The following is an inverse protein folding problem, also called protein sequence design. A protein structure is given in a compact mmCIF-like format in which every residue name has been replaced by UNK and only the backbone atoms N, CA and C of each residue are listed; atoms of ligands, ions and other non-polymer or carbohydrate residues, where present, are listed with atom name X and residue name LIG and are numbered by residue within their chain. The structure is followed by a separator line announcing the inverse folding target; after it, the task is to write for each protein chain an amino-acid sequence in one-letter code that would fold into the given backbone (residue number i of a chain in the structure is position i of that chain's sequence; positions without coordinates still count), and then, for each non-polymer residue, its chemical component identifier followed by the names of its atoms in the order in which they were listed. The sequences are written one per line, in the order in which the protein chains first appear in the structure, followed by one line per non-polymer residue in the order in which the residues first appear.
data_IF_566977701867
#
_entry.id   IF_566977701867
#
_cell.length_a   1.000
_cell.length_b   1.000
_cell.length_c   1.000
_cell.angle_alpha   90.00
_cell.angle_beta   90.00
_cell.angle_gamma   90.00
#
_symmetry.space_group_name_H-M   'P 1'
#
loop_
_entity.id
_entity.type
_entity.pdbx_description
1 polymer ?
#
# COMPACT_ATOMS: atom_id res chain seq x y z
N UNK A 1 5.24 5.99 22.16
CA UNK A 1 5.28 5.78 21.14
C UNK A 1 5.46 6.71 20.11
N UNK A 2 5.23 6.65 19.23
CA UNK A 2 5.95 7.53 18.08
C UNK A 2 4.94 7.63 16.98
N UNK A 3 5.40 8.88 16.06
CA UNK A 3 4.52 8.95 15.01
C UNK A 3 4.80 8.08 13.80
N UNK A 4 5.84 7.23 14.02
CA UNK A 4 5.87 6.23 12.97
C UNK A 4 4.73 5.24 12.90
N UNK A 5 4.34 4.96 13.86
CA UNK A 5 3.40 3.71 14.28
C UNK A 5 1.51 4.23 13.87
N UNK A 6 2.07 5.59 13.72
CA UNK A 6 0.45 6.38 13.76
C UNK A 6 0.71 6.19 12.13
N UNK A 7 1.46 6.54 11.71
CA UNK A 7 1.77 6.52 10.07
C UNK A 7 1.91 5.66 9.32
N UNK A 8 2.50 4.18 9.78
CA UNK A 8 2.30 2.86 9.33
C UNK A 8 0.73 2.61 9.67
N UNK A 9 -0.21 2.53 10.84
CA UNK A 9 -1.34 2.30 10.72
C UNK A 9 -2.47 3.27 9.31
N UNK A 10 -1.97 4.46 9.36
CA UNK A 10 -2.51 5.21 8.98
C UNK A 10 -2.47 5.05 7.30
N UNK A 11 -1.03 4.96 6.89
CA UNK A 11 -0.82 4.26 5.89
C UNK A 11 -1.34 3.04 5.37
N UNK A 12 -0.90 1.94 6.04
CA UNK A 12 -1.59 0.52 6.02
C UNK A 12 -3.18 0.59 5.62
N UNK A 13 -3.80 1.42 6.68
CA UNK A 13 -5.68 1.58 6.30
C UNK A 13 -5.77 2.34 4.85
N UNK A 14 -4.94 3.32 4.87
CA UNK A 14 -5.28 4.04 3.24
C UNK A 14 -4.82 2.91 1.99
N UNK A 15 -3.85 2.35 1.98
CA UNK A 15 -3.81 1.02 1.00
C UNK A 15 -4.67 0.14 0.87
N UNK A 16 -5.10 -0.73 2.18
CA UNK A 16 -6.48 -1.59 2.00
C UNK A 16 -7.67 -0.69 1.16
N UNK A 17 -7.99 0.34 1.61
CA UNK A 17 -9.37 1.20 0.73
C UNK A 17 -9.15 1.21 -0.47
N UNK A 18 -7.85 1.03 -0.74
CA UNK A 18 -7.13 1.60 -2.32
C UNK A 18 -7.76 0.29 -3.01
N UNK A 19 -6.99 -0.62 -2.29
CA UNK A 19 -6.68 -2.49 -2.55
C UNK A 19 -8.19 -2.61 -3.18
N UNK A 20 -8.98 -2.44 -2.05
CA UNK A 20 -10.29 -2.68 -1.88
C UNK A 20 -11.05 -2.06 -3.41
N UNK A 21 -10.89 -1.01 -3.07
CA UNK A 21 -11.55 -0.31 -4.50
C UNK A 21 -11.54 -0.60 -5.89
N UNK A 22 -9.72 -0.95 -6.13
CA UNK A 22 -9.55 -2.00 -7.08
C UNK A 22 -10.12 -2.73 -7.71
N UNK A 23 -10.75 -3.79 -6.54
CA UNK A 23 -10.99 -5.04 -6.23
C UNK A 23 -12.59 -5.28 -6.15
N UNK A 24 -12.99 -4.24 -6.02
CA UNK A 24 -14.57 -4.11 -5.76
C UNK A 24 -14.66 -4.87 -4.98
N UNK A 25 -14.21 -4.51 -3.52
CA UNK A 25 -14.87 -5.59 -2.54
C UNK A 25 -14.75 -5.02 -1.28
N UNK A 26 -15.55 -4.86 -0.58
CA UNK A 26 -15.37 -4.50 1.19
C UNK A 26 -14.14 -4.30 1.24
N UNK A 27 -13.63 -3.49 2.35
CA UNK A 27 -11.90 -3.10 2.78
C UNK A 27 -11.95 -4.21 4.03
N UNK A 28 -13.13 -4.66 5.02
CA UNK A 28 -12.46 -5.95 5.50
C UNK A 28 -12.74 -7.22 5.01
N UNK A 29 -12.43 -7.43 3.81
CA UNK A 29 -12.10 -9.24 3.35
C UNK A 29 -10.49 -8.96 2.65
N UNK A 30 -10.10 -7.80 3.23
CA UNK A 30 -8.51 -7.40 2.53
C UNK A 30 -7.59 -7.75 4.01
N UNK A 31 -6.61 -8.75 3.37
CA UNK A 31 -5.86 -9.04 4.73
C UNK A 31 -4.13 -8.48 4.37
N UNK A 32 -3.82 -7.84 5.17
CA UNK A 32 -2.08 -6.95 5.31
C UNK A 32 -1.44 -8.06 4.64
N UNK A 33 -1.64 -9.52 4.95
CA UNK A 33 -0.58 -10.00 5.49
C UNK A 33 -0.78 -11.17 4.06
N UNK A 34 -1.26 -11.14 3.11
CA UNK A 34 -1.63 -11.52 2.10
C UNK A 34 -1.32 -10.79 0.77
N UNK A 35 -0.51 -11.72 0.22
CA UNK A 35 0.14 -11.49 -0.91
C UNK A 35 -0.95 -10.30 -2.05
N UNK A 36 -0.77 -9.45 -2.75
CA UNK A 36 -1.76 -7.91 -3.45
C UNK A 36 -1.60 -9.66 -4.65
N UNK A 37 -1.04 -9.98 -5.45
CA UNK A 37 -1.24 -10.63 -6.10
C UNK A 37 -2.38 -11.65 -6.46
N UNK A 38 -2.08 -12.47 -4.87
CA UNK A 38 -3.11 -13.76 -4.16
C UNK A 38 -4.95 -12.62 -4.32
N UNK A 39 -4.79 -11.66 -3.84
CA UNK A 39 -5.90 -10.88 -3.80
C UNK A 39 -6.73 -10.48 -5.17
N UNK A 40 -6.01 -10.46 -6.51
CA UNK A 40 -6.67 -10.14 -7.66
C UNK A 40 -6.25 -8.84 -8.30
N UNK A 41 -4.74 -8.26 -7.75
CA UNK A 41 -3.99 -7.04 -8.43
C UNK A 41 -3.21 -7.40 -9.63
N UNK A 42 -3.14 -6.81 -10.31
CA UNK A 42 -2.61 -7.08 -11.76
C UNK A 42 -1.71 -5.75 -12.05
N UNK A 43 -1.20 -5.43 -12.96
CA UNK A 43 -0.49 -4.73 -13.61
C UNK A 43 -1.34 -3.33 -13.57
N UNK A 44 -2.34 -3.44 -13.94
CA UNK A 44 -2.96 -2.53 -14.20
C UNK A 44 -3.41 -1.81 -12.69
N UNK A 45 -3.87 -2.62 -12.01
CA UNK A 45 -4.14 -1.83 -10.47
C UNK A 45 -2.96 -1.63 -9.61
N UNK A 46 -1.67 -2.20 -9.72
CA UNK A 46 -0.54 -1.98 -9.19
C UNK A 46 -0.41 -1.09 -9.91
N UNK A 47 -0.27 0.03 -11.09
CA UNK A 47 0.58 0.71 -11.56
C UNK A 47 -0.82 2.53 -10.75
N UNK A 48 -2.15 1.48 -10.55
CA UNK A 48 -3.04 2.91 -10.22
C UNK A 48 -2.55 3.31 -8.68
N UNK A 49 -2.41 1.97 -8.07
CA UNK A 49 -1.95 2.02 -6.87
C UNK A 49 -0.40 3.28 -6.96
N UNK A 50 0.32 2.94 -7.62
CA UNK A 50 1.85 3.91 -7.86
C UNK A 50 1.32 5.17 -7.52
N UNK A 51 0.33 5.57 -9.15
CA UNK A 51 0.27 7.01 -9.42
C UNK A 51 -0.93 7.47 -8.06
N UNK A 52 -1.72 6.98 -7.38
CA UNK A 52 -2.26 7.38 -6.45
C UNK A 52 -1.46 7.51 -5.30
N UNK A 53 -0.13 6.79 -5.03
CA UNK A 53 0.47 7.05 -3.90
C UNK A 53 0.93 8.26 -3.90
N UNK A 54 1.28 8.36 -5.44
CA UNK A 54 2.60 9.72 -5.43
C UNK A 54 1.81 10.95 -5.54
N UNK A 55 0.20 11.02 -6.41
CA UNK A 55 -0.43 12.32 -6.01
C UNK A 55 -1.19 12.61 -4.72
N UNK A 56 -1.94 11.42 -4.05
CA UNK A 56 -2.07 11.35 -2.64
C UNK A 56 -1.64 11.59 -1.52
N UNK A 57 -0.22 10.57 -1.75
CA UNK A 57 0.26 10.90 -0.12
C UNK A 57 2.19 10.69 -0.71
N UNK A 58 2.13 11.42 -1.64
CA UNK A 58 3.30 12.24 -2.15
C UNK A 58 4.36 11.21 -1.67
N UNK A 59 4.31 10.09 -1.92
CA UNK A 59 5.43 9.08 -2.09
C UNK A 59 5.58 8.78 -3.86
N UNK A 60 6.92 9.01 -4.42
CA UNK A 60 7.60 8.84 -5.56
C UNK A 60 7.98 7.35 -5.68
N UNK A 61 6.92 6.32 -5.84
CA UNK A 61 7.71 4.81 -6.29
C UNK A 61 7.60 4.36 -7.44
N UNK A 62 8.04 3.24 -7.73
CA UNK A 62 8.20 2.35 -8.82
C UNK A 62 6.90 1.25 -8.58
N UNK A 63 6.41 1.21 -10.07
CA UNK A 63 5.98 0.12 -10.32
C UNK A 63 5.84 -1.30 -9.43
N UNK A 64 6.72 -1.15 -9.73
CA UNK A 64 8.10 -2.54 -8.97
C UNK A 64 7.61 -2.63 -7.55
N UNK A 65 7.18 -1.89 -6.86
CA UNK A 65 7.02 -1.52 -5.43
C UNK A 65 5.98 -3.19 -5.48
N UNK A 66 5.04 -3.12 -5.98
CA UNK A 66 4.15 -4.46 -5.47
C UNK A 66 4.59 -5.62 -5.72
N UNK A 67 5.84 -5.89 -6.52
CA UNK A 67 6.29 -7.12 -6.58
C UNK A 67 7.16 -7.17 -5.65
N UNK A 68 7.85 -5.90 -5.04
CA UNK A 68 9.82 -5.84 -4.10
C UNK A 68 8.77 -6.20 -2.83
N UNK A 69 7.57 -5.65 -2.35
CA UNK A 69 6.83 -5.60 -0.90
C UNK A 69 5.55 -6.10 -2.04
N UNK A 70 4.92 -7.33 -1.95
CA UNK A 70 3.81 -8.12 -1.78
C UNK A 70 2.59 -7.84 -1.64
N UNK A 71 2.92 -7.27 0.22
CA UNK A 71 1.47 -7.42 1.20
C UNK A 71 1.51 -5.67 1.18
N UNK A 72 0.16 -5.19 1.86
CA UNK A 72 0.17 -4.15 2.31
C UNK A 72 1.02 -3.29 2.88
N UNK A 73 1.11 -4.59 4.43
CA UNK A 73 1.86 -4.76 5.56
C UNK A 73 3.67 -4.30 5.06
N UNK A 74 4.02 -4.80 3.98
CA UNK A 74 5.70 -4.68 3.46
C UNK A 74 5.36 -3.90 3.08
N UNK A 75 4.54 -2.84 2.19
CA UNK A 75 4.22 -1.42 1.61
C UNK A 75 4.11 -0.32 2.27
N UNK A 76 3.38 -0.86 3.33
CA UNK A 76 3.09 0.19 4.83
C UNK A 76 4.65 0.39 5.07
N UNK A 77 5.01 -0.41 5.64
CA UNK A 77 6.74 -0.30 6.73
C UNK A 77 7.46 0.12 5.86
N UNK A 78 8.17 -0.22 4.44
CA UNK A 78 8.83 0.07 3.84
C UNK A 78 8.69 1.89 3.86
N UNK A 79 7.57 2.00 2.93
CA UNK A 79 7.09 3.75 2.82
C UNK A 79 7.33 4.31 4.05
N UNK A 80 6.69 3.85 5.11
CA UNK A 80 7.00 4.56 6.82
C UNK A 80 8.40 5.05 7.30
N UNK A 81 9.12 3.69 6.80
CA UNK A 81 10.63 3.28 7.01
C UNK A 81 11.43 5.23 6.38
N UNK A 82 10.81 4.97 5.00
CA UNK A 82 11.59 6.08 4.20
C UNK A 82 11.19 7.13 4.52
N UNK A 83 10.09 7.38 4.64
CA UNK A 83 9.51 8.59 5.33
C UNK A 83 9.98 9.30 6.42
N UNK A 84 10.49 8.31 7.24
CA UNK A 84 11.15 8.24 8.67
C UNK A 84 12.70 8.37 8.57
N UNK A 85 13.07 8.31 7.24
CA UNK A 85 14.49 8.01 7.26
C UNK A 85 15.12 9.84 6.83
N UNK A 86 16.48 10.21 7.63
CA UNK A 86 16.76 11.53 7.96
C UNK A 86 17.02 11.97 6.31
#
# INVERSE_FOLDING_TARGET
MTADAAEYQQLADWLTIKVAGYLNVPPDTIDIDTPLADCGIDSVSAMALCVDLQCEKGFAVETTIVWDYPTIDAIAAYLTAERAAP
#
